data_IF_282455483328
#
_entry.id   IF_282455483328
#
_cell.length_a   1.000
_cell.length_b   1.000
_cell.length_c   1.000
_cell.angle_alpha   90.00
_cell.angle_beta   90.00
_cell.angle_gamma   90.00
#
_symmetry.space_group_name_H-M   'P 1'
#
loop_
_entity.id
_entity.type
_entity.pdbx_description
1 polymer ?
#
# COMPACT_ATOMS: atom_id res chain seq x y z
N UNK A 1 6.11 7.04 39.02
CA UNK A 1 5.63 5.73 38.48
C UNK A 1 6.93 4.52 38.01
N UNK A 2 6.65 3.43 38.38
CA UNK A 2 8.10 2.58 38.54
C UNK A 2 8.60 1.91 36.95
N UNK A 3 9.43 2.83 36.45
CA UNK A 3 9.48 2.29 35.06
C UNK A 3 10.60 0.92 35.20
N UNK A 4 11.29 0.51 36.51
CA UNK A 4 12.05 -0.67 36.53
C UNK A 4 11.28 -1.87 36.67
N UNK A 5 10.30 -2.02 37.11
CA UNK A 5 9.17 -2.88 37.25
C UNK A 5 8.72 -2.90 35.81
N UNK A 6 8.30 -1.85 34.79
CA UNK A 6 7.43 -2.39 33.53
C UNK A 6 8.33 -2.26 32.39
N UNK A 7 10.12 -2.12 32.55
CA UNK A 7 10.98 -2.88 31.94
C UNK A 7 11.70 -4.41 31.73
N UNK A 8 11.36 -4.75 33.23
CA UNK A 8 11.65 -5.95 33.82
C UNK A 8 10.20 -7.05 32.99
N UNK A 9 9.41 -6.66 33.69
CA UNK A 9 8.12 -7.14 32.68
C UNK A 9 8.00 -6.98 31.04
N UNK A 10 8.30 -5.95 30.25
CA UNK A 10 8.83 -6.43 28.81
C UNK A 10 9.88 -6.99 28.54
N UNK A 11 10.95 -7.06 29.15
CA UNK A 11 12.04 -8.14 28.99
C UNK A 11 11.37 -9.56 29.19
N UNK A 12 11.13 -9.87 30.46
CA UNK A 12 10.13 -11.35 30.32
C UNK A 12 9.40 -11.48 29.07
N UNK A 13 8.63 -10.67 28.78
CA UNK A 13 7.79 -10.58 27.87
C UNK A 13 8.30 -11.09 26.39
N UNK A 14 9.29 -9.99 25.89
CA UNK A 14 10.15 -11.11 25.28
C UNK A 14 10.90 -11.74 24.93
N UNK A 15 11.51 -11.90 26.01
CA UNK A 15 12.03 -13.85 26.24
C UNK A 15 11.48 -14.84 26.61
N UNK A 16 10.19 -14.32 26.78
CA UNK A 16 9.45 -15.57 26.88
C UNK A 16 8.47 -15.84 25.80
N UNK A 17 8.98 -14.79 24.50
CA UNK A 17 8.32 -15.58 23.30
C UNK A 17 9.86 -16.22 22.70
N UNK A 18 9.17 -17.18 21.66
CA UNK A 18 10.24 -18.46 21.01
C UNK A 18 11.13 -16.90 19.94
N UNK A 19 12.29 -17.36 19.92
CA UNK A 19 13.20 -16.40 18.80
C UNK A 19 12.34 -16.90 17.69
N UNK A 20 12.44 -15.44 17.32
CA UNK A 20 11.75 -15.38 15.60
C UNK A 20 12.91 -16.06 14.88
N UNK A 21 12.96 -17.83 14.61
CA UNK A 21 13.52 -18.21 13.70
C UNK A 21 12.72 -18.15 12.02
N UNK A 22 14.00 -17.45 11.29
CA UNK A 22 13.53 -17.66 10.03
C UNK A 22 14.17 -18.55 8.64
N UNK A 23 14.44 -19.32 9.70
CA UNK A 23 14.25 -20.86 8.89
C UNK A 23 13.05 -21.52 8.56
N UNK A 24 12.85 -21.61 6.86
CA UNK A 24 12.02 -21.72 6.22
C UNK A 24 12.17 -23.42 5.65
N UNK A 25 11.38 -23.99 6.15
CA UNK A 25 11.33 -25.53 5.56
C UNK A 25 10.87 -25.46 4.20
N UNK A 26 11.67 -26.34 3.38
CA UNK A 26 11.65 -26.16 1.86
C UNK A 26 11.36 -27.34 1.67
N UNK A 27 10.08 -28.21 1.29
CA UNK A 27 10.44 -30.27 0.72
C UNK A 27 10.84 -29.80 -0.76
N UNK A 28 12.11 -30.42 -0.77
CA UNK A 28 12.69 -31.15 -1.94
C UNK A 28 11.82 -32.36 -2.28
N UNK A 29 11.57 -32.81 -3.65
CA UNK A 29 11.60 -34.08 -4.17
C UNK A 29 13.24 -34.08 -4.93
N UNK A 30 13.27 -35.63 -5.01
CA UNK A 30 14.21 -36.06 -6.06
C UNK A 30 14.05 -35.85 -7.87
N UNK A 31 14.82 -35.41 -8.42
CA UNK A 31 14.38 -35.55 -9.89
C UNK A 31 13.73 -36.54 -10.66
N UNK A 32 12.78 -36.85 -11.07
CA UNK A 32 12.41 -38.02 -11.32
C UNK A 32 13.31 -38.26 -12.83
N UNK A 33 13.49 -39.56 -13.29
CA UNK A 33 14.49 -40.03 -14.02
C UNK A 33 13.77 -39.90 -15.57
N UNK A 34 14.35 -39.20 -16.68
CA UNK A 34 13.20 -38.74 -17.73
C UNK A 34 12.92 -37.71 -17.89
N UNK A 35 12.57 -36.60 -16.43
CA UNK A 35 11.85 -35.51 -16.58
C UNK A 35 13.12 -35.12 -17.10
N UNK A 36 11.98 -34.20 -18.52
CA UNK A 36 13.10 -32.84 -19.01
C UNK A 36 12.20 -31.19 -17.48
N UNK A 37 13.18 -30.20 -18.12
CA UNK A 37 13.02 -29.34 -17.15
C UNK A 37 11.77 -28.25 -16.98
N UNK A 38 11.80 -28.33 -18.73
CA UNK A 38 10.01 -27.42 -19.21
C UNK A 38 9.20 -28.13 -18.54
N UNK A 39 9.19 -29.60 -18.78
CA UNK A 39 7.77 -30.36 -17.96
C UNK A 39 7.44 -30.13 -16.88
N UNK A 40 8.55 -30.24 -16.02
CA UNK A 40 8.93 -29.84 -14.37
C UNK A 40 8.37 -28.34 -14.01
N UNK A 41 8.65 -27.53 -14.76
CA UNK A 41 8.02 -26.05 -14.83
C UNK A 41 6.41 -25.93 -15.38
N UNK A 42 6.08 -26.63 -16.19
CA UNK A 42 4.66 -26.93 -16.56
C UNK A 42 3.58 -27.60 -15.17
N UNK A 43 4.24 -28.50 -14.89
CA UNK A 43 3.73 -28.79 -13.48
C UNK A 43 4.01 -27.67 -12.16
N UNK A 44 4.27 -26.63 -12.41
CA UNK A 44 4.12 -25.73 -11.30
C UNK A 44 5.22 -26.10 -10.08
N UNK A 45 6.37 -27.26 -10.32
CA UNK A 45 7.70 -27.28 -9.87
C UNK A 45 8.87 -26.33 -10.44
N UNK A 46 9.88 -25.94 -8.96
CA UNK A 46 11.14 -25.58 -9.92
C UNK A 46 12.39 -26.41 -9.57
N UNK A 47 12.92 -26.79 -10.95
CA UNK A 47 14.52 -27.51 -10.81
C UNK A 47 15.29 -26.87 -10.25
N UNK A 48 16.11 -27.99 -9.29
CA UNK A 48 17.31 -27.58 -8.85
C UNK A 48 18.39 -28.12 -8.35
N UNK A 49 19.71 -27.85 -8.18
CA UNK A 49 20.89 -28.59 -7.93
C UNK A 49 21.07 -28.23 -6.48
N UNK A 50 21.46 -29.20 -5.46
CA UNK A 50 22.27 -29.31 -4.51
C UNK A 50 23.13 -29.56 -4.24
N UNK A 51 24.32 -28.25 -4.71
CA UNK A 51 26.21 -28.76 -4.69
C UNK A 51 26.34 -28.39 -2.94
N UNK A 52 26.89 -29.84 -2.66
CA UNK A 52 27.68 -29.48 -1.66
C UNK A 52 28.73 -30.14 -1.12
N UNK A 53 29.71 -30.66 -0.38
CA UNK A 53 31.09 -31.24 -0.62
C UNK A 53 30.48 -32.57 -0.29
N UNK A 54 30.48 -33.27 -2.26
CA UNK A 54 29.59 -34.64 -2.61
C UNK A 54 29.55 -35.03 -3.81
N UNK A 55 28.54 -35.36 -4.10
CA UNK A 55 27.80 -35.84 -5.09
C UNK A 55 26.84 -35.26 -5.42
N UNK A 56 26.63 -34.54 -6.77
CA UNK A 56 25.69 -33.28 -7.09
C UNK A 56 24.11 -33.94 -6.80
N UNK A 57 23.05 -33.72 -6.44
CA UNK A 57 21.78 -34.13 -6.52
C UNK A 57 20.73 -33.00 -7.11
N UNK A 58 19.78 -33.62 -8.33
CA UNK A 58 19.08 -33.19 -8.87
C UNK A 58 17.67 -33.52 -7.96
N UNK A 59 17.38 -32.37 -7.74
CA UNK A 59 16.25 -31.85 -6.94
C UNK A 59 15.07 -31.47 -7.77
N UNK A 60 13.65 -31.37 -7.29
CA UNK A 60 12.60 -29.93 -7.48
C UNK A 60 12.12 -29.50 -6.30
N UNK A 61 11.57 -28.70 -6.28
CA UNK A 61 10.91 -28.01 -5.67
C UNK A 61 9.46 -27.46 -5.93
N UNK A 62 8.37 -27.28 -4.87
CA UNK A 62 7.28 -26.83 -5.67
C UNK A 62 6.89 -25.21 -5.83
N UNK A 63 6.62 -24.71 -7.00
CA UNK A 63 7.21 -23.39 -7.34
C UNK A 63 6.11 -22.21 -6.23
N UNK A 64 5.43 -22.96 -5.82
CA UNK A 64 4.65 -21.75 -4.63
C UNK A 64 5.51 -21.92 -3.05
N UNK A 65 6.12 -22.88 -2.65
CA UNK A 65 7.18 -22.69 -1.75
C UNK A 65 8.66 -21.80 -2.30
N UNK A 66 8.77 -22.29 -3.15
CA UNK A 66 10.28 -20.98 -3.49
C UNK A 66 9.72 -19.67 -3.69
N UNK A 67 8.76 -19.48 -4.44
CA UNK A 67 8.28 -18.00 -4.57
C UNK A 67 7.66 -17.40 -3.25
N UNK A 68 7.24 -18.09 -2.31
CA UNK A 68 7.17 -17.59 -0.89
C UNK A 68 8.40 -17.81 0.14
N UNK A 69 9.38 -17.93 -0.66
CA UNK A 69 10.84 -17.81 0.20
C UNK A 69 11.45 -17.37 -0.29
N UNK A 70 11.80 -17.09 -1.57
CA UNK A 70 12.73 -16.85 -2.38
C UNK A 70 12.71 -15.30 -2.13
N UNK A 71 13.95 -14.79 -1.62
CA UNK A 71 14.78 -13.58 -1.71
C UNK A 71 15.72 -13.89 -2.74
N UNK A 72 15.93 -12.85 -3.78
CA UNK A 72 16.91 -12.63 -4.93
C UNK A 72 18.26 -13.52 -4.90
N UNK A 73 18.95 -13.92 -4.93
CA UNK A 73 20.32 -15.20 -4.78
C UNK A 73 21.28 -14.20 -5.19
N UNK A 74 21.37 -12.57 -4.45
CA UNK A 74 22.51 -11.79 -5.21
C UNK A 74 23.53 -11.86 -3.56
N UNK A 75 24.65 -11.96 -3.53
CA UNK A 75 25.44 -11.62 -2.46
C UNK A 75 26.01 -10.35 -1.68
N UNK A 76 25.08 -9.47 -2.58
CA UNK A 76 24.49 -8.03 -1.98
C UNK A 76 23.05 -7.74 -1.61
N UNK A 77 22.20 -8.65 -1.61
CA UNK A 77 20.83 -8.40 -1.62
C UNK A 77 20.64 -6.97 -1.33
N UNK A 78 19.69 -6.64 -2.06
CA UNK A 78 19.44 -5.23 -1.79
C UNK A 78 17.80 -5.31 -1.17
N UNK A 79 17.49 -4.77 -0.40
CA UNK A 79 16.14 -4.84 0.54
C UNK A 79 15.85 -3.87 1.08
N UNK A 80 13.87 -3.32 0.53
CA UNK A 80 13.41 -2.32 0.98
C UNK A 80 12.86 -2.50 2.24
N UNK A 81 13.41 -1.95 3.53
CA UNK A 81 13.06 -2.09 4.56
C UNK A 81 11.91 -1.17 5.28
N UNK A 82 10.26 -1.56 5.44
CA UNK A 82 9.89 -0.74 5.90
C UNK A 82 10.14 0.46 7.49
N UNK A 83 9.56 1.77 7.54
CA UNK A 83 9.94 2.20 8.70
C UNK A 83 8.78 2.62 9.30
N UNK A 84 8.64 2.72 10.85
CA UNK A 84 7.37 3.14 11.12
C UNK A 84 7.96 3.75 12.38
N UNK A 85 7.08 4.93 12.50
CA UNK A 85 7.43 5.76 13.55
C UNK A 85 6.79 5.59 15.27
N UNK A 86 7.23 5.87 16.03
CA UNK A 86 6.71 5.30 17.55
C UNK A 86 7.13 6.66 18.33
N UNK A 87 6.44 7.01 19.67
CA UNK A 87 6.87 7.94 20.01
C UNK A 87 5.85 9.07 19.80
N UNK A 88 5.29 9.56 18.77
CA UNK A 88 4.96 10.29 17.68
C UNK A 88 4.33 11.29 18.48
N UNK A 89 2.93 11.08 19.30
CA UNK A 89 2.52 11.67 20.52
C UNK A 89 3.16 11.84 21.18
N UNK A 90 4.28 11.71 21.98
CA UNK A 90 5.14 12.16 22.77
C UNK A 90 6.28 12.69 22.48
N UNK A 91 6.25 13.06 21.20
CA UNK A 91 7.14 13.82 21.34
C UNK A 91 7.76 15.74 21.07
N UNK A 92 9.10 16.18 21.96
CA UNK A 92 8.72 17.40 22.08
C UNK A 92 7.97 18.62 20.15
N UNK A 93 8.49 17.80 19.16
CA UNK A 93 8.02 18.66 17.76
C UNK A 93 6.65 18.49 18.09
N UNK A 94 5.47 17.50 18.33
CA UNK A 94 4.27 17.09 18.48
C UNK A 94 3.57 18.26 19.14
N UNK A 95 4.43 18.31 21.01
CA UNK A 95 4.02 19.07 22.04
C UNK A 95 4.17 20.71 21.41
N UNK A 96 4.80 20.63 20.73
CA UNK A 96 5.07 22.44 20.33
C UNK A 96 4.33 22.56 19.38
N UNK A 97 3.41 21.72 18.95
CA UNK A 97 2.26 21.97 17.33
C UNK A 97 3.03 21.66 16.28
N UNK A 98 4.13 21.09 15.75
CA UNK A 98 4.76 20.61 14.81
C UNK A 98 4.05 19.49 14.85
N UNK A 99 3.90 19.31 12.86
CA UNK A 99 3.40 18.04 12.18
C UNK A 99 4.75 17.44 11.71
N UNK A 100 4.44 15.99 12.39
CA UNK A 100 5.81 14.81 11.98
C UNK A 100 5.34 14.24 10.75
N UNK A 101 6.20 14.53 9.64
CA UNK A 101 5.66 13.50 8.60
C UNK A 101 6.68 12.38 8.26
N UNK A 102 6.54 11.70 7.98
CA UNK A 102 7.20 10.48 7.59
C UNK A 102 8.19 10.53 5.76
N UNK A 103 9.27 11.44 5.94
CA UNK A 103 9.81 11.77 4.78
C UNK A 103 10.34 10.14 3.83
N UNK A 104 10.70 9.05 4.40
CA UNK A 104 11.41 7.97 3.82
C UNK A 104 10.43 6.63 4.69
N UNK A 105 8.77 6.34 3.93
CA UNK A 105 8.44 5.41 4.22
C UNK A 105 9.44 3.57 4.35
N UNK A 106 10.24 3.53 3.01
CA UNK A 106 10.97 2.36 3.33
C UNK A 106 12.32 2.76 3.11
N UNK A 107 13.38 2.27 3.53
CA UNK A 107 14.90 2.50 3.77
C UNK A 107 15.24 1.54 2.73
N UNK A 108 16.22 1.70 1.82
CA UNK A 108 17.26 0.44 0.95
C UNK A 108 18.29 -0.33 1.94
N UNK A 109 18.51 -1.23 2.08
CA UNK A 109 19.91 -2.08 3.01
C UNK A 109 20.53 -3.07 1.68
N UNK A 110 21.75 -2.42 1.78
CA UNK A 110 22.63 -3.61 1.26
C UNK A 110 22.83 -4.69 2.61
N UNK A 111 22.12 -6.16 2.29
CA UNK A 111 22.33 -6.73 2.84
C UNK A 111 23.51 -7.99 2.42
N UNK A 112 24.73 -8.32 3.40
CA UNK A 112 25.88 -9.54 3.08
C UNK A 112 25.58 -10.64 4.37
N UNK A 113 24.51 -10.24 4.91
CA UNK A 113 23.87 -12.17 5.79
C UNK A 113 22.82 -12.68 5.58
N UNK A 114 22.76 -13.32 5.82
CA UNK A 114 21.39 -14.93 5.74
C UNK A 114 20.25 -14.59 6.12
N UNK A 115 20.32 -13.19 7.18
CA UNK A 115 19.54 -12.79 8.36
C UNK A 115 19.15 -11.14 7.46
N UNK A 116 17.59 -11.26 7.53
CA UNK A 116 17.42 -9.95 7.17
C UNK A 116 16.80 -8.75 8.24
N UNK A 117 17.44 -7.65 8.20
CA UNK A 117 16.95 -6.54 9.59
C UNK A 117 15.37 -6.74 9.59
N UNK A 118 14.75 -6.34 10.89
CA UNK A 118 13.82 -6.03 11.28
C UNK A 118 13.05 -4.76 10.72
N UNK A 119 11.89 -4.67 10.68
CA UNK A 119 11.71 -3.16 9.92
C UNK A 119 11.99 -2.12 11.04
N UNK A 120 12.09 -1.25 10.27
CA UNK A 120 12.53 0.03 11.78
C UNK A 120 11.79 0.98 12.35
N UNK A 121 11.81 0.50 13.75
CA UNK A 121 11.01 1.30 14.76
C UNK A 121 11.91 2.83 15.09
N UNK A 122 11.37 3.95 14.38
CA UNK A 122 11.72 5.23 14.56
C UNK A 122 11.22 5.67 15.57
N UNK A 123 12.15 6.22 16.97
CA UNK A 123 11.61 6.94 18.02
C UNK A 123 11.76 8.34 17.52
N UNK A 124 10.64 8.82 17.66
CA UNK A 124 10.47 10.18 18.02
C UNK A 124 10.10 11.23 18.95
N UNK A 125 10.41 10.91 20.08
CA UNK A 125 10.02 10.88 21.39
C UNK A 125 10.67 12.27 21.84
N UNK A 126 12.52 11.87 20.86
CA UNK A 126 13.02 12.80 21.26
C UNK A 126 13.58 14.31 19.73
N UNK A 127 12.51 14.22 19.33
CA UNK A 127 12.64 14.70 18.16
C UNK A 127 12.11 16.10 18.29
N UNK A 128 12.87 17.41 17.87
CA UNK A 128 12.96 18.62 18.34
C UNK A 128 12.32 19.17 17.30
N UNK A 129 11.35 20.33 17.55
CA UNK A 129 11.52 21.41 16.33
C UNK A 129 12.22 22.53 16.38
N UNK A 130 13.46 22.41 15.24
CA UNK A 130 14.28 23.69 15.11
C UNK A 130 13.91 24.70 13.95
N UNK A 131 14.09 26.05 13.95
CA UNK A 131 13.39 26.74 12.93
C UNK A 131 14.69 26.48 11.49
N UNK A 132 14.43 26.14 10.31
CA UNK A 132 13.07 26.00 9.32
C UNK A 132 12.24 24.90 10.27
N UNK A 133 13.15 23.66 10.29
CA UNK A 133 12.34 22.44 10.63
C UNK A 133 13.15 21.31 11.37
N UNK A 134 12.94 20.21 12.14
CA UNK A 134 13.49 19.32 12.34
C UNK A 134 13.69 18.02 11.84
N UNK A 135 14.50 17.08 11.61
CA UNK A 135 14.54 15.96 11.19
C UNK A 135 15.12 14.86 11.86
N UNK A 136 15.15 13.58 11.69
CA UNK A 136 15.85 12.17 12.15
C UNK A 136 16.12 12.41 10.30
N UNK A 137 17.74 11.53 10.77
CA UNK A 137 18.76 11.55 9.58
C UNK A 137 18.81 9.77 9.31
N UNK A 138 19.04 9.18 8.50
CA UNK A 138 19.55 7.35 8.45
C UNK A 138 21.03 7.62 9.50
N UNK A 139 21.72 8.47 9.94
CA UNK A 139 23.05 8.68 11.14
C UNK A 139 22.54 8.34 12.66
N UNK A 140 21.08 9.05 12.59
CA UNK A 140 20.68 8.96 14.27
C UNK A 140 19.83 7.85 14.70
N UNK A 141 19.24 6.76 13.29
CA UNK A 141 19.22 5.48 13.03
C UNK A 141 20.03 4.44 12.82
N UNK A 142 20.98 4.89 12.45
CA UNK A 142 22.51 4.00 12.99
C UNK A 142 22.60 2.75 13.40
N UNK A 143 22.21 3.41 14.76
CA UNK A 143 22.53 2.42 15.79
C UNK A 143 21.18 0.95 15.87
N UNK A 144 20.55 1.03 15.23
CA UNK A 144 19.54 0.29 14.75
C UNK A 144 19.66 -0.79 13.84
N UNK A 145 20.91 -0.80 13.59
CA UNK A 145 21.45 -1.77 12.22
C UNK A 145 22.62 -2.91 13.23
N UNK A 146 22.57 -3.91 12.68
CA UNK A 146 23.73 -4.78 13.29
C UNK A 146 25.03 -4.18 13.54
N UNK A 147 25.61 -4.27 14.49
CA UNK A 147 27.03 -3.98 14.37
C UNK A 147 27.93 -4.71 13.85
N UNK A 148 27.69 -6.40 13.51
CA UNK A 148 28.32 -7.16 12.72
C UNK A 148 28.58 -6.81 11.43
N UNK A 149 27.96 -5.62 10.74
CA UNK A 149 27.73 -5.59 9.30
C UNK A 149 27.40 -6.19 8.46
N UNK A 150 26.30 -6.89 8.97
CA UNK A 150 25.43 -8.12 8.46
C UNK A 150 24.78 -7.13 7.11
N UNK A 151 23.88 -6.05 7.59
CA UNK A 151 22.95 -5.22 6.82
C UNK A 151 23.78 -3.45 7.06
N UNK A 152 23.28 -2.96 6.05
CA UNK A 152 24.04 -1.19 5.73
C UNK A 152 23.09 -0.60 5.08
N UNK A 153 22.80 0.46 5.17
CA UNK A 153 22.59 1.46 4.30
C UNK A 153 23.08 1.20 3.00
N UNK A 154 22.18 1.41 1.97
CA UNK A 154 22.25 1.46 0.41
C UNK A 154 23.65 2.62 0.39
N UNK A 155 24.45 2.22 -0.84
CA UNK A 155 25.62 3.08 -0.95
C UNK A 155 25.05 4.71 -1.44
N UNK A 156 23.83 4.63 -2.17
CA UNK A 156 22.94 5.93 -3.10
C UNK A 156 22.89 6.75 -1.77
N UNK A 157 22.48 6.84 -0.46
CA UNK A 157 22.06 7.40 0.26
C UNK A 157 23.55 7.95 0.77
N UNK A 158 23.63 9.27 1.08
CA UNK A 158 24.12 10.02 2.36
C UNK A 158 23.56 10.02 4.00
N UNK A 159 24.63 9.00 4.37
CA UNK A 159 23.91 8.56 6.06
C UNK A 159 23.82 10.10 7.13
N UNK A 160 24.30 11.02 6.15
CA UNK A 160 24.09 12.94 7.26
C UNK A 160 23.37 13.81 6.90
N UNK A 161 22.79 13.55 5.51
CA UNK A 161 22.09 14.56 4.95
C UNK A 161 20.38 13.84 3.93
N UNK A 162 21.01 12.51 4.53
CA UNK A 162 19.51 11.73 4.11
C UNK A 162 18.08 11.60 5.31
N UNK A 163 17.13 12.29 5.26
CA UNK A 163 16.16 12.67 5.87
C UNK A 163 15.21 11.68 5.78
N UNK A 164 14.65 11.02 6.94
CA UNK A 164 14.02 9.93 7.27
C UNK A 164 12.38 10.40 7.95
N UNK A 165 12.39 11.51 8.88
CA UNK A 165 11.39 12.19 9.29
C UNK A 165 11.42 13.34 9.85
N UNK A 166 10.41 14.69 9.19
CA UNK A 166 10.40 15.97 9.56
C UNK A 166 9.83 16.13 10.28
N UNK A 167 10.01 17.29 10.68
CA UNK A 167 9.31 18.30 11.87
C UNK A 167 9.13 19.07 11.06
N UNK A 168 7.99 20.09 10.82
CA UNK A 168 7.50 21.70 10.28
C UNK A 168 6.55 22.01 11.19
N UNK A 169 6.24 23.43 11.18
CA UNK A 169 5.13 24.10 11.52
C UNK A 169 4.02 24.08 10.13
N UNK A 170 2.45 23.46 10.22
CA UNK A 170 1.78 23.61 8.89
C UNK A 170 1.97 25.32 8.59
N UNK A 171 2.39 25.70 7.08
CA UNK A 171 2.42 27.02 6.82
C UNK A 171 3.83 27.76 7.31
N UNK A 172 4.80 27.62 7.90
CA UNK A 172 5.97 27.78 8.01
C UNK A 172 6.79 27.74 6.61
N UNK A 173 6.96 27.03 5.99
CA UNK A 173 7.43 26.02 4.92
C UNK A 173 7.03 27.09 3.34
N UNK A 174 7.92 27.72 3.23
CA UNK A 174 7.73 28.97 1.78
C UNK A 174 7.49 27.78 1.11
N UNK A 175 5.80 28.34 0.00
CA UNK A 175 5.66 27.19 -1.04
C UNK A 175 6.52 27.61 -2.11
N UNK A 176 7.38 27.00 -2.61
CA UNK A 176 8.10 27.04 -3.76
C UNK A 176 7.44 27.14 -4.87
N UNK A 177 8.02 28.01 -6.34
CA UNK A 177 6.96 28.45 -7.52
C UNK A 177 7.11 27.03 -7.99
N UNK A 178 5.88 26.52 -8.48
CA UNK A 178 6.07 25.26 -9.79
C UNK A 178 6.94 25.11 -11.05
N UNK A 179 8.21 25.00 -11.12
CA UNK A 179 8.93 25.01 -12.16
C UNK A 179 8.50 25.03 -13.62
N UNK A 180 8.10 26.20 -14.19
CA UNK A 180 7.86 26.80 -15.84
C UNK A 180 7.67 25.48 -16.37
N UNK A 181 8.71 24.27 -16.10
CA UNK A 181 8.45 23.41 -17.03
C UNK A 181 7.87 21.98 -16.82
N UNK A 182 7.36 22.09 -15.02
CA UNK A 182 6.47 21.04 -14.30
C UNK A 182 4.88 20.57 -15.47
N UNK A 183 5.53 19.58 -15.72
CA UNK A 183 3.97 19.07 -16.54
C UNK A 183 3.14 18.30 -15.13
N UNK A 184 2.40 18.20 -14.59
CA UNK A 184 1.59 17.20 -13.33
C UNK A 184 1.24 15.59 -14.32
N UNK A 185 1.90 14.62 -13.98
CA UNK A 185 2.17 13.19 -14.00
C UNK A 185 0.41 12.83 -14.20
N UNK A 186 -0.24 13.33 -13.71
CA UNK A 186 -1.78 13.03 -13.03
C UNK A 186 -2.29 13.66 -14.27
N UNK A 187 -2.05 14.85 -15.28
CA UNK A 187 -2.78 15.77 -16.29
C UNK A 187 -1.79 15.39 -17.19
N UNK A 188 -2.03 13.91 -18.07
CA UNK A 188 -1.67 13.29 -18.92
C UNK A 188 -2.37 14.19 -20.01
N UNK A 189 -1.14 15.42 -20.93
CA UNK A 189 -1.92 15.65 -22.11
C UNK A 189 -2.93 14.86 -22.95
N UNK A 190 -4.05 14.59 -22.22
CA UNK A 190 -4.70 14.10 -23.56
C UNK A 190 -4.85 14.29 -24.67
N UNK A 191 -3.87 13.85 -25.99
CA UNK A 191 -4.09 14.14 -27.03
C UNK A 191 -5.13 13.80 -28.15
N UNK A 192 -5.92 13.11 -26.92
CA UNK A 192 -7.26 12.29 -27.84
C UNK A 192 -7.74 13.95 -27.65
N UNK A 193 -8.13 14.91 -29.09
CA UNK A 193 -9.04 15.52 -29.20
C UNK A 193 -10.18 14.89 -28.52
N UNK A 194 -10.88 15.15 -27.32
CA UNK A 194 -12.01 14.79 -26.98
C UNK A 194 -12.44 16.55 -26.98
N UNK A 195 -12.89 16.15 -28.54
CA UNK A 195 -14.37 17.27 -29.15
C UNK A 195 -15.85 17.46 -27.75
N UNK A 196 -15.41 18.46 -27.16
CA UNK A 196 -16.13 18.79 -26.27
C UNK A 196 -16.48 20.00 -26.20
N UNK A 197 -15.71 21.06 -27.16
CA UNK A 197 -15.67 22.05 -27.86
C UNK A 197 -16.19 22.24 -28.75
N UNK A 198 -16.89 21.24 -30.15
CA UNK A 198 -17.18 21.13 -31.66
C UNK A 198 -18.75 20.81 -30.88
N UNK A 199 -18.80 20.80 -29.92
CA UNK A 199 -20.46 20.38 -30.03
C UNK A 199 -21.03 22.30 -28.95
N UNK A 200 -20.57 23.04 -29.23
CA UNK A 200 -21.11 24.69 -29.09
C UNK A 200 -22.05 25.44 -30.42
N UNK A 201 -21.54 23.87 -31.25
CA UNK A 201 -22.56 24.58 -32.56
C UNK A 201 -23.32 23.59 -33.07
N UNK A 202 -23.96 22.88 -32.40
CA UNK A 202 -25.00 21.86 -32.98
C UNK A 202 -26.54 22.84 -33.22
N UNK A 203 -26.74 22.51 -34.70
CA UNK A 203 -28.27 23.68 -34.25
C UNK A 203 -29.44 22.23 -33.85
N UNK A 204 -30.05 23.10 -33.16
CA UNK A 204 -31.39 22.48 -32.40
C UNK A 204 -31.76 20.73 -33.34
N UNK A 205 -32.07 20.86 -34.49
CA UNK A 205 -32.45 19.64 -34.83
C UNK A 205 -31.07 18.64 -35.10
N UNK A 206 -30.12 18.97 -34.76
CA UNK A 206 -29.02 17.67 -34.53
C UNK A 206 -28.85 17.43 -33.08
N UNK A 207 -29.68 17.92 -32.15
CA UNK A 207 -29.74 18.10 -30.62
C UNK A 207 -30.51 16.92 -30.14
N UNK A 208 -31.72 17.52 -31.31
CA UNK A 208 -32.82 16.87 -30.99
C UNK A 208 -32.88 15.04 -32.15
N UNK A 209 -31.89 14.87 -32.72
CA UNK A 209 -31.90 13.70 -33.09
C UNK A 209 -30.60 12.72 -32.02
N UNK A 210 -29.80 13.24 -31.43
CA UNK A 210 -28.75 12.60 -30.87
C UNK A 210 -29.76 12.00 -29.55
N UNK A 211 -30.39 13.26 -28.65
CA UNK A 211 -31.48 12.98 -27.49
C UNK A 211 -32.10 11.64 -28.10
N UNK A 212 -32.46 11.59 -28.78
CA UNK A 212 -33.65 10.44 -29.58
C UNK A 212 -32.63 9.20 -29.96
N UNK A 213 -31.78 8.91 -30.47
CA UNK A 213 -30.61 7.61 -30.44
C UNK A 213 -30.50 7.39 -28.96
N UNK A 214 -30.05 8.30 -27.76
CA UNK A 214 -29.66 7.72 -26.43
C UNK A 214 -31.37 7.47 -26.02
N UNK A 215 -32.36 8.04 -26.22
CA UNK A 215 -33.29 7.72 -25.73
C UNK A 215 -33.78 5.68 -25.93
N UNK A 216 -33.70 5.94 -27.54
CA UNK A 216 -33.70 4.79 -28.16
C UNK A 216 -32.72 3.28 -27.53
N UNK A 217 -31.73 3.51 -27.51
CA UNK A 217 -30.83 3.09 -26.64
C UNK A 217 -30.69 2.67 -25.47
N UNK A 218 -31.13 3.71 -24.44
CA UNK A 218 -32.02 3.25 -23.34
C UNK A 218 -33.44 2.66 -23.08
N UNK A 219 -34.08 2.54 -24.10
CA UNK A 219 -35.70 1.37 -24.41
C UNK A 219 -35.00 0.44 -24.74
N UNK A 220 -34.02 0.38 -26.03
CA UNK A 220 -33.85 -1.29 -25.97
C UNK A 220 -32.93 -1.93 -25.15
N UNK A 221 -31.93 -1.16 -24.07
CA UNK A 221 -31.89 -1.32 -22.66
C UNK A 221 -32.62 -1.88 -21.91
N UNK A 222 -33.95 -1.04 -22.08
CA UNK A 222 -35.16 -1.19 -20.50
C UNK A 222 -36.03 -2.26 -21.39
N UNK A 223 -36.36 -2.58 -22.73
CA UNK A 223 -37.40 -3.45 -23.13
C UNK A 223 -37.16 -4.78 -23.46
N UNK A 224 -37.09 -6.24 -22.27
CA UNK A 224 -37.53 -7.07 -22.35
C UNK A 224 -38.74 -7.45 -21.67
N UNK A 225 -40.21 -7.06 -22.35
CA UNK A 225 -41.49 -7.27 -21.87
C UNK A 225 -42.04 -6.07 -22.39
N UNK A 226 -43.26 -6.32 -22.79
CA UNK A 226 -45.01 -5.42 -22.90
C UNK A 226 -44.50 -4.27 -24.18
N UNK A 227 -46.56 -4.04 -24.70
CA UNK A 227 -46.64 -4.22 -25.48
C UNK A 227 -46.27 -2.33 -26.13
N UNK A 228 -46.46 -2.00 -27.24
CA UNK A 228 -46.25 -0.47 -27.20
C UNK A 228 -47.54 0.59 -27.16
N UNK A 229 -47.63 1.34 -26.69
CA UNK A 229 -48.15 2.67 -26.97
C UNK A 229 -47.00 3.87 -26.81
N UNK A 230 -46.82 4.68 -28.11
CA UNK A 230 -46.02 5.75 -28.35
C UNK A 230 -46.29 6.68 -27.39
N UNK A 231 -45.42 7.50 -26.39
CA UNK A 231 -45.47 8.45 -25.94
C UNK A 231 -45.33 9.62 -26.76
N UNK A 232 -46.76 10.29 -26.85
CA UNK A 232 -46.97 11.93 -27.59
C UNK A 232 -45.54 12.64 -27.29
N UNK A 233 -45.39 13.45 -27.91
CA UNK A 233 -44.15 14.50 -28.20
C UNK A 233 -44.22 15.54 -27.06
N UNK A 234 -42.74 15.52 -26.12
CA UNK A 234 -42.79 15.88 -24.82
C UNK A 234 -42.34 17.69 -25.41
N UNK A 235 -43.16 18.64 -24.88
CA UNK A 235 -42.63 19.94 -25.23
C UNK A 235 -41.51 20.45 -24.66
N UNK A 236 -40.89 21.33 -25.10
CA UNK A 236 -39.50 21.67 -24.93
C UNK A 236 -39.63 22.36 -23.58
N UNK A 237 -40.75 23.03 -22.99
CA UNK A 237 -40.89 23.30 -21.24
C UNK A 237 -40.82 22.36 -20.68
N UNK A 238 -41.41 20.69 -21.32
CA UNK A 238 -41.41 19.78 -20.43
C UNK A 238 -40.24 18.97 -19.97
N UNK A 239 -39.06 19.00 -21.41
CA UNK A 239 -37.97 18.74 -20.91
C UNK A 239 -36.94 19.59 -20.33
N UNK A 240 -37.24 20.78 -19.82
CA UNK A 240 -35.98 21.90 -19.46
C UNK A 240 -37.02 21.13 -17.66
N UNK A 241 -38.07 21.15 -17.45
CA UNK A 241 -38.90 20.60 -16.03
C UNK A 241 -37.84 19.22 -15.78
N UNK A 242 -37.98 18.71 -16.85
CA UNK A 242 -37.34 16.89 -16.39
C UNK A 242 -35.99 17.20 -15.80
N UNK A 243 -34.84 17.96 -16.70
CA UNK A 243 -33.73 18.43 -16.42
C UNK A 243 -33.46 19.29 -15.01
N UNK A 244 -34.07 20.41 -15.12
CA UNK A 244 -34.53 20.88 -13.29
C UNK A 244 -34.70 19.99 -12.44
N UNK A 245 -35.62 19.02 -12.65
CA UNK A 245 -35.75 17.85 -11.44
C UNK A 245 -34.53 16.69 -11.21
N UNK A 246 -34.26 16.56 -12.84
CA UNK A 246 -32.99 15.86 -12.44
C UNK A 246 -31.41 16.44 -11.65
N UNK A 247 -31.66 17.34 -11.95
CA UNK A 247 -29.75 18.64 -11.22
C UNK A 247 -30.79 18.49 -9.55
N UNK A 248 -32.30 18.52 -9.07
CA UNK A 248 -32.25 18.49 -7.84
C UNK A 248 -32.24 17.37 -7.26
N UNK A 249 -32.37 16.19 -7.99
CA UNK A 249 -32.08 14.77 -7.47
C UNK A 249 -30.57 14.43 -6.91
N UNK A 250 -29.87 15.38 -8.05
CA UNK A 250 -28.34 15.09 -7.54
C UNK A 250 -27.40 16.36 -6.47
N UNK A 251 -28.73 17.47 -6.39
CA UNK A 251 -28.35 18.01 -5.26
C UNK A 251 -28.73 17.83 -3.77
N UNK A 252 -29.60 16.40 -4.16
CA UNK A 252 -30.32 15.91 -2.64
C UNK A 252 -29.32 14.55 -2.16
N UNK A 253 -28.87 13.70 -3.22
CA UNK A 253 -27.86 13.08 -3.37
C UNK A 253 -26.59 13.50 -2.35
N UNK A 254 -26.42 14.36 -3.45
CA UNK A 254 -24.81 15.55 -2.70
C UNK A 254 -24.75 15.53 -1.64
N UNK A 255 -26.25 16.06 -0.88
CA UNK A 255 -26.31 16.81 0.76
C UNK A 255 -26.37 14.87 1.66
N UNK A 256 -26.71 13.93 1.08
CA UNK A 256 -26.79 13.09 2.21
C UNK A 256 -25.50 12.05 1.98
N UNK A 257 -24.48 13.03 1.59
CA UNK A 257 -22.82 12.35 1.51
C UNK A 257 -22.31 13.09 2.60
N UNK A 258 -22.76 14.60 2.78
CA UNK A 258 -21.73 15.12 3.97
C UNK A 258 -21.62 14.67 4.93
N UNK A 259 -21.04 14.06 5.77
CA UNK A 259 -20.93 13.36 6.87
C UNK A 259 -21.36 14.47 8.34
N UNK A 260 -22.25 14.31 9.00
CA UNK A 260 -22.90 15.31 10.21
C UNK A 260 -21.86 14.88 10.90
N UNK A 261 -21.09 15.41 11.65
CA UNK A 261 -19.59 15.84 12.77
C UNK A 261 -21.06 15.47 13.91
N UNK A 262 -20.65 14.20 15.07
CA UNK A 262 -21.54 14.48 16.23
C UNK A 262 -21.54 12.87 16.66
N UNK A 263 -20.83 12.56 17.93
CA UNK A 263 -21.09 11.85 18.48
C UNK A 263 -20.89 9.60 18.41
N UNK A 264 -19.48 9.98 19.34
CA UNK A 264 -19.09 8.56 19.30
C UNK A 264 -20.23 7.60 20.54
N UNK A 265 -20.20 6.47 20.11
CA UNK A 265 -20.60 5.52 21.22
C UNK A 265 -19.55 5.10 22.14
N UNK A 266 -19.36 4.91 23.64
CA UNK A 266 -18.63 3.85 24.25
C UNK A 266 -18.47 2.70 24.44
N UNK A 267 -18.13 1.93 24.83
CA UNK A 267 -17.48 0.50 25.40
C UNK A 267 -18.80 -0.08 26.11
N UNK A 268 -18.89 -1.58 25.80
CA UNK A 268 -19.49 -2.37 26.51
C UNK A 268 -20.32 -3.39 25.96
N UNK A 269 -19.97 -4.90 26.33
CA UNK A 269 -20.78 -6.09 26.03
C UNK A 269 -19.94 -6.87 24.84
N UNK A 270 -19.56 -8.19 25.71
CA UNK A 270 -19.01 -9.41 25.54
C UNK A 270 -20.15 -10.39 25.09
N UNK A 271 -19.71 -11.42 24.00
CA UNK A 271 -19.45 -12.84 24.45
C UNK A 271 -19.16 -13.20 23.17
N UNK A 272 -18.53 -14.70 24.10
CA UNK A 272 -17.60 -15.91 23.68
C UNK A 272 -18.53 -16.81 22.59
N UNK A 273 -17.64 -17.24 21.35
CA UNK A 273 -17.82 -18.80 21.17
C UNK A 273 -16.62 -19.00 20.86
N UNK A 274 -16.09 -20.08 21.79
CA UNK A 274 -15.45 -21.77 21.95
C UNK A 274 -15.67 -22.68 20.77
N UNK A 275 -14.87 -23.13 19.95
CA UNK A 275 -15.14 -24.46 19.21
C UNK A 275 -13.37 -24.85 18.82
N UNK A 276 -12.66 -25.60 19.38
CA UNK A 276 -12.10 -26.60 18.49
C UNK A 276 -12.32 -28.18 19.26
N UNK A 277 -12.00 -29.36 18.46
CA UNK A 277 -10.73 -28.76 18.09
C UNK A 277 -10.04 -30.37 16.69
N UNK A 278 -9.19 -30.24 16.28
CA UNK A 278 -7.74 -31.11 15.57
C UNK A 278 -8.39 -32.31 14.26
N UNK A 279 -7.45 -33.21 13.96
CA UNK A 279 -6.07 -33.11 13.79
C UNK A 279 -4.83 -33.89 12.28
N UNK A 280 -3.80 -33.88 12.59
CA UNK A 280 -2.93 -34.52 11.45
C UNK A 280 -1.89 -34.26 10.38
N UNK A 281 -1.01 -33.30 10.54
CA UNK A 281 0.22 -33.94 10.08
C UNK A 281 1.78 -33.65 9.64
N UNK A 282 2.25 -34.68 9.73
CA UNK A 282 3.38 -35.17 10.11
C UNK A 282 4.95 -34.28 9.15
N UNK A 283 5.70 -33.92 10.48
CA UNK A 283 6.87 -33.54 10.10
C UNK A 283 8.46 -34.33 9.77
N UNK A 284 8.95 -33.60 9.20
CA UNK A 284 10.61 -34.26 8.70
C UNK A 284 11.63 -32.59 9.16
N UNK A 285 12.97 -33.36 10.22
CA UNK A 285 13.20 -32.39 10.43
C UNK A 285 14.70 -32.22 9.29
#
# INVERSE_FOLDING_TARGET
MNWAYLHEEMMEYFKGRPTRDSTVEIHAKAWPRFAQSPYLVSEGYVPGIIVKRGYDRKVIFKKSEIEAVAFDDDPQAHIDVPVTLVGVFGSHAHLNRAQIDLAMPTIKLQCVGEKIPPPFLVDCSKLRMEEPYGAITLRDIQHLLPEDGTARFHPSYDVDETEIVHAYRPYSIPEQDIPEDYVDPNFVKQNKKRDLLSDANMNQQQLYEYMRRVQAQQQQQRGGMGAVTQPGPVSPAMALQLLNRQQQMYTQQAAAYMPQSGMMPGPGGAAARMMMPYPMGMTVR
#
